data_IF_960890499578
#
_entry.id   IF_960890499578
#
_cell.length_a   1.000
_cell.length_b   1.000
_cell.length_c   1.000
_cell.angle_alpha   90.00
_cell.angle_beta   90.00
_cell.angle_gamma   90.00
#
_symmetry.space_group_name_H-M   'P 1'
#
loop_
_entity.id
_entity.type
_entity.pdbx_description
1 polymer ?
#
# COMPACT_ATOMS: atom_id res chain seq x y z
N UNK A 1 10.40 -9.79 60.28
CA UNK A 1 11.53 -9.14 60.64
C UNK A 1 12.36 -9.26 60.31
N UNK A 2 13.62 -8.13 60.05
CA UNK A 2 14.64 -7.68 59.48
C UNK A 2 14.33 -7.49 58.46
N UNK A 3 14.01 -5.75 58.27
CA UNK A 3 14.80 -4.30 58.51
C UNK A 3 16.11 -4.25 57.72
N UNK A 4 15.80 -2.79 57.19
CA UNK A 4 17.08 -1.85 56.88
C UNK A 4 17.73 -2.16 55.20
N UNK A 5 18.25 -1.00 54.29
CA UNK A 5 19.23 -0.55 53.55
C UNK A 5 18.61 0.45 52.45
N UNK A 6 18.54 2.01 53.37
CA UNK A 6 18.33 3.09 52.46
C UNK A 6 19.78 3.55 52.02
N UNK A 7 19.69 3.68 50.25
CA UNK A 7 21.07 3.84 49.68
C UNK A 7 20.35 5.48 48.80
N UNK A 8 20.24 6.62 48.91
CA UNK A 8 19.90 7.93 48.12
C UNK A 8 21.44 7.72 47.19
N UNK A 9 22.44 7.62 46.34
CA UNK A 9 22.98 8.86 45.88
C UNK A 9 22.52 9.75 44.63
N UNK A 10 22.20 11.02 44.53
CA UNK A 10 22.02 11.59 43.65
C UNK A 10 23.58 11.98 43.20
N UNK A 11 23.86 11.74 41.77
CA UNK A 11 25.42 12.12 41.44
C UNK A 11 24.54 13.38 40.16
N UNK A 12 25.45 13.99 39.85
CA UNK A 12 25.15 15.81 39.37
C UNK A 12 25.11 15.17 37.61
N UNK A 13 24.46 16.06 37.39
CA UNK A 13 24.18 16.67 35.78
C UNK A 13 25.71 17.16 35.51
N UNK A 14 26.45 16.37 34.29
CA UNK A 14 27.58 17.43 33.41
C UNK A 14 27.29 18.68 32.17
N UNK A 15 27.31 19.69 33.03
CA UNK A 15 27.17 20.82 32.38
C UNK A 15 28.49 21.34 31.44
N UNK A 16 28.42 21.05 30.26
CA UNK A 16 29.61 21.54 29.68
C UNK A 16 29.23 22.08 27.44
N UNK A 17 28.78 23.43 27.92
CA UNK A 17 29.26 24.79 27.14
C UNK A 17 29.27 24.24 25.60
N UNK A 18 28.01 25.00 24.83
CA UNK A 18 27.99 25.30 23.20
C UNK A 18 29.61 25.63 23.16
N UNK A 19 30.07 25.09 21.85
CA UNK A 19 31.42 26.28 20.79
C UNK A 19 30.88 26.60 19.92
N UNK A 20 30.19 27.72 19.60
CA UNK A 20 30.23 28.69 18.53
C UNK A 20 31.02 28.60 17.34
N UNK A 21 31.41 27.73 16.23
CA UNK A 21 32.38 28.23 15.49
C UNK A 21 31.85 29.13 14.43
N UNK A 22 32.61 30.75 14.52
CA UNK A 22 32.43 31.77 13.53
C UNK A 22 34.07 31.57 12.99
N UNK A 23 34.08 31.70 11.41
CA UNK A 23 35.25 31.12 10.81
C UNK A 23 34.68 32.37 9.33
N UNK A 24 35.04 33.37 9.12
CA UNK A 24 34.83 34.45 8.29
C UNK A 24 35.09 33.92 6.85
N UNK A 25 34.13 34.70 6.13
CA UNK A 25 34.69 35.30 4.47
C UNK A 25 35.93 35.70 4.58
N UNK A 26 36.51 35.75 3.33
CA UNK A 26 36.37 36.90 2.39
C UNK A 26 36.50 36.65 0.88
N UNK A 27 35.30 37.44 0.19
CA UNK A 27 35.78 38.41 -0.50
C UNK A 27 37.16 38.88 -1.44
N UNK A 28 36.13 39.17 -3.02
CA UNK A 28 36.45 40.08 -3.84
C UNK A 28 37.41 38.69 -4.76
N UNK A 29 37.23 38.62 -6.49
CA UNK A 29 37.21 39.72 -6.68
C UNK A 29 37.05 39.25 -8.79
N UNK A 30 35.90 39.71 -9.67
CA UNK A 30 35.98 39.83 -11.18
C UNK A 30 37.13 40.73 -11.80
N UNK A 31 37.84 40.61 -13.13
CA UNK A 31 36.61 41.29 -13.89
C UNK A 31 36.81 40.05 -15.65
N UNK A 32 35.78 40.54 -16.24
CA UNK A 32 35.80 41.07 -17.76
C UNK A 32 36.55 40.18 -18.93
N UNK A 33 35.50 39.77 -19.87
CA UNK A 33 35.51 40.25 -21.39
C UNK A 33 34.29 39.52 -21.96
N UNK A 34 33.53 40.09 -22.49
CA UNK A 34 32.80 40.78 -22.98
C UNK A 34 33.10 40.10 -24.76
N UNK A 35 32.72 40.40 -26.20
CA UNK A 35 31.09 40.45 -26.57
C UNK A 35 31.03 40.33 -27.63
N UNK A 36 29.46 40.09 -28.82
CA UNK A 36 29.40 40.39 -29.77
C UNK A 36 30.34 39.28 -31.24
N UNK A 37 29.01 38.71 -31.74
CA UNK A 37 28.95 38.14 -33.04
C UNK A 37 27.35 38.37 -33.19
N UNK A 38 26.94 39.38 -34.11
CA UNK A 38 25.50 39.14 -34.88
C UNK A 38 25.71 38.10 -36.35
N UNK A 39 25.09 37.21 -36.59
CA UNK A 39 25.29 36.59 -37.79
C UNK A 39 24.31 36.23 -38.06
N UNK A 40 23.20 36.92 -39.01
CA UNK A 40 21.79 36.23 -39.51
C UNK A 40 22.14 35.85 -40.82
N UNK A 41 21.99 34.40 -41.02
CA UNK A 41 22.25 33.50 -42.04
C UNK A 41 21.02 32.83 -42.53
N UNK A 42 20.27 33.49 -43.28
CA UNK A 42 19.03 32.46 -44.07
C UNK A 42 19.61 31.55 -44.64
N UNK A 43 19.41 30.63 -44.61
CA UNK A 43 19.28 29.39 -45.86
C UNK A 43 18.32 28.30 -45.91
N UNK A 44 17.44 28.41 -46.82
CA UNK A 44 16.33 27.72 -46.76
C UNK A 44 16.50 26.66 -47.48
N UNK A 45 15.74 25.34 -47.21
CA UNK A 45 15.70 24.05 -48.15
C UNK A 45 16.64 22.51 -47.62
N UNK A 46 15.67 22.04 -46.77
CA UNK A 46 15.22 20.81 -46.97
C UNK A 46 14.78 19.91 -45.45
N UNK A 47 13.22 19.82 -45.99
CA UNK A 47 12.68 19.07 -45.15
C UNK A 47 13.29 17.77 -45.47
N UNK A 48 13.55 17.14 -44.03
CA UNK A 48 13.62 15.68 -43.85
C UNK A 48 12.89 16.18 -42.38
N UNK A 49 11.75 15.24 -42.74
CA UNK A 49 10.84 14.81 -41.70
C UNK A 49 11.07 13.53 -40.90
N UNK A 50 12.32 13.98 -40.35
CA UNK A 50 12.63 12.63 -39.11
C UNK A 50 11.89 12.76 -38.28
N UNK A 51 10.88 12.07 -38.17
CA UNK A 51 9.92 11.61 -37.34
C UNK A 51 10.74 10.42 -36.28
N UNK A 52 11.46 11.14 -35.96
CA UNK A 52 11.95 10.64 -34.68
C UNK A 52 10.50 9.82 -33.88
N UNK A 53 9.82 8.90 -34.14
CA UNK A 53 9.56 7.76 -33.17
C UNK A 53 10.71 7.67 -32.25
N UNK A 54 10.33 8.13 -31.44
CA UNK A 54 11.23 7.85 -29.89
C UNK A 54 9.76 6.61 -29.79
N UNK A 55 10.25 5.37 -30.14
CA UNK A 55 9.33 4.36 -29.72
C UNK A 55 8.89 4.59 -27.93
N UNK A 56 7.28 5.16 -28.31
CA UNK A 56 6.62 4.65 -26.95
C UNK A 56 6.52 3.57 -27.05
N UNK A 57 7.71 2.85 -26.25
CA UNK A 57 7.86 1.51 -25.44
C UNK A 57 6.07 1.72 -25.11
N UNK A 58 5.20 1.22 -25.52
CA UNK A 58 4.10 1.29 -24.69
C UNK A 58 4.39 0.29 -23.36
N UNK A 59 4.13 0.79 -22.08
CA UNK A 59 4.79 -0.14 -20.98
C UNK A 59 3.26 -0.81 -21.27
N UNK A 60 3.32 -2.38 -21.66
CA UNK A 60 2.69 -3.70 -21.36
C UNK A 60 1.55 -2.86 -20.01
N UNK A 61 0.09 -2.96 -20.58
CA UNK A 61 -0.73 -2.64 -20.07
C UNK A 61 -0.96 -2.29 -18.36
N UNK A 62 0.12 -1.03 -17.86
CA UNK A 62 -0.41 -0.85 -16.13
C UNK A 62 -1.51 -0.32 -16.45
N UNK A 63 -2.26 -1.24 -15.51
CA UNK A 63 -3.47 -1.01 -15.20
C UNK A 63 -3.62 0.52 -14.69
N UNK A 64 -5.30 1.39 -15.20
CA UNK A 64 -5.30 2.21 -14.92
C UNK A 64 -5.20 2.48 -13.18
N UNK A 65 -4.20 3.06 -12.69
CA UNK A 65 -4.19 3.22 -11.36
C UNK A 65 -5.55 3.81 -10.58
N UNK A 66 -6.45 3.71 -9.79
CA UNK A 66 -7.32 3.89 -9.39
C UNK A 66 -7.16 5.11 -7.94
N UNK A 67 -7.71 6.17 -8.56
CA UNK A 67 -7.22 7.67 -7.71
C UNK A 67 -8.08 7.69 -6.30
N UNK A 68 -7.32 7.41 -5.39
CA UNK A 68 -8.34 7.41 -3.76
C UNK A 68 -9.22 5.59 -4.53
N UNK A 69 -10.54 6.68 -3.51
CA UNK A 69 -11.75 5.23 -3.67
C UNK A 69 -12.80 5.61 -4.90
N UNK A 70 -11.98 6.04 -6.00
CA UNK A 70 -12.78 6.26 -7.40
C UNK A 70 -13.67 4.38 -7.84
N UNK A 71 -13.93 3.53 -7.32
CA UNK A 71 -14.64 2.80 -7.61
C UNK A 71 -15.85 3.12 -8.45
N UNK A 72 -15.87 1.98 -9.16
CA UNK A 72 -17.27 1.76 -9.69
C UNK A 72 -17.81 0.42 -10.11
N UNK A 73 -19.00 0.20 -10.09
CA UNK A 73 -19.57 -1.11 -9.76
C UNK A 73 -19.32 -2.15 -11.11
N UNK A 74 -18.65 -3.29 -10.93
CA UNK A 74 -18.35 -3.95 -11.79
C UNK A 74 -16.93 -3.63 -12.23
N UNK A 75 -16.01 -3.21 -11.65
CA UNK A 75 -14.54 -2.97 -11.58
C UNK A 75 -13.82 -3.83 -11.41
N UNK A 76 -12.75 -4.70 -12.50
CA UNK A 76 -11.93 -5.55 -12.17
C UNK A 76 -10.53 -5.06 -10.86
N UNK A 77 -10.10 -5.16 -10.25
CA UNK A 77 -9.10 -4.38 -9.31
C UNK A 77 -8.26 -5.23 -9.00
N UNK A 78 -6.80 -4.71 -9.07
CA UNK A 78 -5.41 -5.56 -8.33
C UNK A 78 -5.22 -5.11 -7.18
N UNK A 79 -4.68 -5.06 -5.79
CA UNK A 79 -4.50 -4.51 -4.60
C UNK A 79 -3.25 -4.87 -4.41
N UNK A 80 -2.14 -3.82 -5.05
CA UNK A 80 -0.51 -4.33 -4.50
C UNK A 80 -0.42 -4.24 -2.89
N UNK A 81 0.26 -4.68 -2.57
CA UNK A 81 1.05 -4.09 -1.17
C UNK A 81 2.28 -3.42 -1.37
N UNK A 82 2.83 -2.92 0.35
CA UNK A 82 4.45 -2.10 0.26
C UNK A 82 5.39 -3.44 0.20
N UNK A 83 5.13 -4.87 -0.02
CA UNK A 83 6.37 -5.63 -0.59
C UNK A 83 6.12 -5.84 -1.88
N UNK A 84 5.33 -5.04 -2.72
CA UNK A 84 5.19 -5.42 -4.22
C UNK A 84 4.47 -6.58 -4.52
N UNK A 85 4.16 -7.08 -3.59
CA UNK A 85 3.51 -8.14 -4.16
C UNK A 85 1.96 -8.19 -4.38
N UNK A 86 1.39 -8.99 -5.05
CA UNK A 86 -0.61 -8.59 -4.79
C UNK A 86 -1.12 -9.30 -3.92
N UNK A 87 -2.56 -8.71 -3.92
CA UNK A 87 -2.96 -9.57 -2.33
C UNK A 87 -4.00 -10.55 -3.38
N UNK A 88 -4.21 -12.06 -3.04
CA UNK A 88 -4.72 -12.10 -3.85
C UNK A 88 -5.08 -13.67 -2.47
N UNK A 89 -6.32 -14.20 -3.25
CA UNK A 89 -7.52 -15.35 -2.86
C UNK A 89 -6.33 -16.70 -2.82
N UNK A 90 -6.04 -17.43 -1.65
CA UNK A 90 -4.86 -18.55 -1.15
C UNK A 90 -6.22 -19.83 -0.82
N UNK A 91 -6.01 -20.47 -1.69
CA UNK A 91 -6.70 -22.04 -1.29
C UNK A 91 -6.22 -23.05 -0.62
N UNK A 92 -6.55 -23.09 0.36
CA UNK A 92 -5.93 -24.01 1.54
C UNK A 92 -4.82 -23.56 1.89
N UNK A 93 -4.62 -22.28 2.48
CA UNK A 93 -2.91 -22.10 2.60
C UNK A 93 -2.89 -21.97 4.21
N UNK A 94 -4.22 -21.93 5.06
CA UNK A 94 -3.63 -22.21 6.47
C UNK A 94 -4.55 -23.66 6.45
N UNK A 95 -3.78 -24.61 7.44
CA UNK A 95 -3.96 -26.02 7.73
C UNK A 95 -5.64 -25.47 8.58
N UNK A 96 -6.18 -26.72 8.55
CA UNK A 96 -7.18 -26.51 9.65
C UNK A 96 -8.64 -25.45 9.83
N UNK A 97 -8.48 -24.17 8.86
CA UNK A 97 -8.65 -23.08 9.11
C UNK A 97 -10.48 -23.62 8.81
N UNK A 98 -11.06 -22.57 9.63
CA UNK A 98 -12.58 -22.86 9.36
C UNK A 98 -13.13 -22.92 7.84
N UNK A 99 -12.17 -22.27 6.69
CA UNK A 99 -13.00 -21.66 5.64
C UNK A 99 -11.34 -21.89 4.21
N UNK A 100 -11.55 -23.20 3.43
CA UNK A 100 -10.41 -23.53 2.68
C UNK A 100 -9.97 -21.79 1.77
N UNK A 101 -10.79 -20.92 1.80
CA UNK A 101 -10.02 -19.46 1.19
C UNK A 101 -10.08 -18.66 2.15
N UNK A 102 -8.77 -18.59 2.73
CA UNK A 102 -8.17 -17.51 3.03
C UNK A 102 -7.32 -15.97 1.72
N UNK A 103 -7.20 -15.01 2.76
CA UNK A 103 -5.89 -13.82 1.70
C UNK A 103 -5.04 -13.71 1.91
N UNK A 104 -4.19 -13.96 1.10
CA UNK A 104 -2.64 -13.31 1.38
C UNK A 104 -2.00 -12.31 0.50
N UNK A 105 -1.03 -11.82 1.43
CA UNK A 105 0.06 -11.15 0.06
C UNK A 105 1.35 -11.66 -0.67
N UNK A 106 1.23 -12.65 -1.75
CA UNK A 106 2.18 -13.56 -1.89
C UNK A 106 2.29 -13.49 -3.63
N UNK A 107 1.36 -13.04 -4.43
CA UNK A 107 1.53 -13.37 -5.63
C UNK A 107 2.63 -12.09 -6.25
N UNK A 108 3.16 -12.90 -7.11
CA UNK A 108 4.12 -12.09 -8.21
C UNK A 108 3.64 -11.44 -9.01
N UNK A 109 2.57 -11.81 -9.76
CA UNK A 109 1.79 -11.14 -10.78
C UNK A 109 0.60 -11.25 -10.68
N UNK A 110 -0.37 -10.44 -11.56
CA UNK A 110 -1.77 -10.20 -11.88
C UNK A 110 -2.21 -11.86 -12.23
N UNK A 111 -2.97 -12.35 -11.14
CA UNK A 111 -3.33 -13.72 -11.55
C UNK A 111 -5.07 -13.73 -11.38
N UNK A 112 -6.07 -14.17 -11.64
CA UNK A 112 -7.25 -14.64 -11.56
C UNK A 112 -7.46 -14.65 -10.01
N UNK A 113 -6.73 -14.90 -9.14
CA UNK A 113 -6.94 -15.42 -7.49
C UNK A 113 -6.56 -13.55 -7.04
N UNK A 114 -5.42 -12.58 -8.04
CA UNK A 114 -4.90 -11.43 -7.70
C UNK A 114 -6.16 -10.49 -7.66
N UNK A 115 -7.10 -10.76 -8.48
CA UNK A 115 -8.38 -9.79 -9.50
C UNK A 115 -9.39 -9.97 -8.70
N UNK A 116 -9.68 -8.47 -7.90
CA UNK A 116 -11.27 -8.35 -7.05
C UNK A 116 -12.13 -7.61 -8.13
N UNK A 117 -13.23 -8.13 -8.13
CA UNK A 117 -14.23 -7.76 -8.69
C UNK A 117 -15.18 -7.04 -7.78
N UNK A 118 -15.04 -5.47 -8.07
CA UNK A 118 -15.71 -4.38 -6.83
C UNK A 118 -17.42 -4.52 -6.88
N UNK A 119 -17.85 -4.60 -6.35
CA UNK A 119 -19.62 -4.74 -5.94
C UNK A 119 -19.69 -3.07 -4.97
N UNK A 120 -20.32 -2.17 -5.67
CA UNK A 120 -20.88 -1.29 -4.60
C UNK A 120 -21.68 -1.53 -3.72
N UNK A 121 -21.59 -1.48 -2.46
CA UNK A 121 -22.73 -1.93 -1.05
C UNK A 121 -23.63 -0.05 -0.64
N UNK A 122 -24.19 0.26 -0.32
CA UNK A 122 -24.96 0.74 0.27
C UNK A 122 -23.92 1.95 0.76
N UNK A 123 -24.33 3.18 1.14
CA UNK A 123 -23.19 3.84 1.84
C UNK A 123 -21.59 4.28 1.86
N UNK A 124 -21.68 4.22 0.71
CA UNK A 124 -20.19 4.30 -0.33
C UNK A 124 -19.08 3.24 0.24
N UNK A 125 -19.79 2.65 0.74
CA UNK A 125 -19.00 0.73 0.90
C UNK A 125 -18.91 0.25 -0.50
N UNK A 126 -17.81 -0.56 -0.45
CA UNK A 126 -17.56 -1.90 -1.58
C UNK A 126 -17.60 -3.52 -0.87
N UNK A 127 -17.94 -3.74 -1.73
CA UNK A 127 -17.48 -5.72 -1.49
C UNK A 127 -16.39 -5.94 -2.52
N UNK A 128 -15.56 -7.29 -2.40
CA UNK A 128 -14.37 -7.31 -3.10
C UNK A 128 -14.87 -8.94 -3.51
N UNK A 129 -15.13 -8.97 -4.21
CA UNK A 129 -15.75 -10.24 -4.86
C UNK A 129 -14.34 -10.89 -5.50
N UNK A 130 -13.93 -11.97 -4.82
CA UNK A 130 -12.87 -13.21 -5.22
C UNK A 130 -13.12 -13.87 -6.99
N UNK A 131 -12.37 -14.10 -7.48
CA UNK A 131 -11.95 -15.61 -8.89
C UNK A 131 -12.92 -16.51 -8.32
N UNK A 132 -13.49 -16.85 -7.55
CA UNK A 132 -14.22 -18.08 -6.75
C UNK A 132 -15.68 -17.36 -6.48
N UNK A 133 -15.98 -16.58 -6.76
CA UNK A 133 -17.50 -15.80 -6.89
C UNK A 133 -18.23 -15.41 -5.15
N UNK A 134 -17.15 -15.82 -4.53
CA UNK A 134 -17.39 -15.13 -3.06
C UNK A 134 -16.77 -13.96 -2.50
N UNK A 135 -17.09 -13.43 -1.72
CA UNK A 135 -16.42 -12.04 -0.90
C UNK A 135 -15.72 -11.88 -0.21
N UNK A 136 -14.60 -11.17 -0.53
CA UNK A 136 -13.85 -11.37 0.72
C UNK A 136 -14.62 -10.06 2.03
N UNK A 137 -14.02 -10.64 3.19
CA UNK A 137 -14.47 -10.32 4.52
C UNK A 137 -13.74 -10.97 5.72
N UNK A 138 -14.23 -10.00 6.79
CA UNK A 138 -13.26 -10.05 7.81
C UNK A 138 -13.81 -11.44 8.63
N UNK A 139 -13.21 -12.62 9.28
CA UNK A 139 -13.65 -13.80 9.74
C UNK A 139 -13.07 -13.82 10.79
N UNK A 140 -13.68 -13.79 12.08
CA UNK A 140 -13.07 -13.60 13.94
C UNK A 140 -13.14 -15.37 14.04
N UNK A 141 -11.63 -15.33 14.26
CA UNK A 141 -11.43 -16.79 14.78
C UNK A 141 -11.29 -18.11 13.91
N UNK A 142 -11.20 -17.50 12.68
CA UNK A 142 -11.43 -18.81 11.65
C UNK A 142 -9.82 -19.26 11.06
N UNK A 143 -8.36 -18.68 11.91
CA UNK A 143 -7.51 -19.49 11.82
C UNK A 143 -7.12 -20.30 12.94
N UNK A 144 -6.77 -21.09 13.21
CA UNK A 144 -5.89 -21.79 14.15
C UNK A 144 -4.38 -21.01 14.51
N UNK A 145 -4.69 -20.62 15.94
CA UNK A 145 -3.05 -20.08 16.44
C UNK A 145 -2.63 -18.58 15.76
N UNK A 146 -3.68 -17.96 14.71
CA UNK A 146 -3.46 -16.65 14.76
C UNK A 146 -3.01 -15.73 15.99
N UNK A 147 -2.47 -14.72 15.54
CA UNK A 147 -1.65 -13.86 16.45
C UNK A 147 -2.59 -12.92 16.97
N UNK A 148 -3.76 -12.65 15.93
CA UNK A 148 -5.00 -11.92 16.16
C UNK A 148 -6.43 -12.59 15.22
N UNK A 149 -7.48 -12.46 16.04
CA UNK A 149 -8.45 -12.62 15.80
C UNK A 149 -8.98 -12.88 14.42
N UNK A 150 -9.38 -11.42 13.71
CA UNK A 150 -9.78 -11.39 12.95
C UNK A 150 -9.11 -11.02 11.50
N UNK A 151 -9.13 -12.09 10.95
CA UNK A 151 -8.30 -12.78 9.49
C UNK A 151 -9.15 -12.38 8.20
N UNK A 152 -8.66 -11.89 7.39
CA UNK A 152 -9.54 -11.75 5.77
C UNK A 152 -9.71 -13.32 5.16
N UNK A 153 -10.46 -13.38 4.80
CA UNK A 153 -10.97 -14.81 3.93
C UNK A 153 -12.10 -14.72 2.69
N UNK A 154 -12.06 -15.60 2.22
CA UNK A 154 -13.43 -15.14 0.32
C UNK A 154 -14.12 -16.35 0.61
N UNK A 155 -14.96 -15.89 1.50
CA UNK A 155 -15.40 -16.89 1.93
C UNK A 155 -17.32 -16.87 2.13
N UNK A 156 -17.40 -15.44 2.13
CA UNK A 156 -18.84 -15.33 1.89
C UNK A 156 -19.79 -15.43 0.82
N UNK A 157 -20.97 -15.93 0.29
CA UNK A 157 -21.53 -15.65 -0.46
C UNK A 157 -22.27 -14.72 -1.25
N UNK A 158 -22.67 -13.77 -0.39
CA UNK A 158 -23.64 -12.55 -0.71
C UNK A 158 -23.20 -11.44 0.47
N UNK A 159 -22.56 -10.23 0.56
CA UNK A 159 -21.98 -9.60 0.98
C UNK A 159 -22.78 -8.75 1.90
N UNK A 160 -24.25 -9.33 1.59
CA UNK A 160 -25.46 -8.68 2.33
C UNK A 160 -25.64 -9.03 3.40
N UNK A 161 -25.41 -10.40 4.04
CA UNK A 161 -25.31 -11.00 4.64
C UNK A 161 -24.90 -10.19 6.26
N UNK A 162 -23.84 -9.43 5.96
CA UNK A 162 -23.10 -8.76 7.26
C UNK A 162 -22.19 -7.69 6.77
N UNK A 163 -22.25 -6.85 7.50
CA UNK A 163 -21.31 -5.75 7.59
C UNK A 163 -19.51 -6.22 7.32
N UNK A 164 -19.25 -7.39 8.02
CA UNK A 164 -18.12 -7.70 8.22
C UNK A 164 -17.42 -8.08 6.29
N UNK A 165 -18.13 -8.28 5.42
CA UNK A 165 -17.90 -7.83 4.39
C UNK A 165 -18.13 -7.01 3.46
N UNK A 166 -17.81 -5.75 3.93
CA UNK A 166 -18.16 -4.53 3.06
C UNK A 166 -17.45 -3.70 4.00
N UNK A 167 -16.63 -2.86 3.14
CA UNK A 167 -14.72 -2.33 3.47
C UNK A 167 -15.57 -0.54 2.83
N UNK A 168 -14.70 0.39 3.96
CA UNK A 168 -15.16 1.55 3.92
C UNK A 168 -13.80 2.46 2.70
N UNK A 169 -13.59 2.21 2.43
CA UNK A 169 -12.32 3.10 1.27
C UNK A 169 -11.81 4.31 1.66
N UNK A 170 -10.80 4.25 2.16
CA UNK A 170 -10.18 6.02 2.59
C UNK A 170 -9.04 6.44 1.60
N UNK A 171 -8.84 7.51 0.85
CA UNK A 171 -7.56 7.71 0.79
C UNK A 171 -6.46 7.55 1.44
N UNK A 172 -5.50 7.33 0.81
CA UNK A 172 -3.92 7.16 1.82
C UNK A 172 -3.11 7.78 1.61
N UNK A 173 -3.64 8.49 0.59
CA UNK A 173 -2.56 9.77 -0.49
C UNK A 173 -1.87 8.95 -1.41
N UNK A 174 -0.43 9.35 -2.16
CA UNK A 174 0.27 9.10 -2.99
C UNK A 174 -0.40 8.02 -3.74
N UNK A 175 -1.63 8.10 -4.53
CA UNK A 175 -2.32 6.83 -5.05
C UNK A 175 -2.61 5.76 -4.10
N UNK A 176 -2.45 5.89 -2.64
CA UNK A 176 -2.97 4.95 -2.18
C UNK A 176 -4.03 4.75 -1.44
N UNK A 177 -4.62 3.48 -1.31
CA UNK A 177 -5.78 3.06 -0.41
C UNK A 177 -5.54 2.37 1.02
N UNK A 178 -6.77 2.96 2.15
CA UNK A 178 -7.37 1.52 3.23
C UNK A 178 -8.04 1.20 2.83
N UNK A 179 -8.67 0.04 3.18
CA UNK A 179 -9.89 -0.69 3.66
C UNK A 179 -10.32 -0.83 4.90
N UNK A 180 -11.30 0.02 5.34
CA UNK A 180 -11.58 -0.28 6.85
C UNK A 180 -12.73 -1.26 6.94
N UNK A 181 -12.75 -1.96 7.59
CA UNK A 181 -14.15 -3.44 8.07
C UNK A 181 -15.19 -2.28 9.00
N UNK A 182 -15.82 -2.74 8.99
CA UNK A 182 -17.17 -2.61 10.37
C UNK A 182 -16.87 -2.15 11.84
N UNK A 183 -15.72 -2.58 12.15
CA UNK A 183 -15.03 -2.26 13.64
C UNK A 183 -14.25 -1.11 13.39
N UNK A 184 -14.05 -0.70 12.32
CA UNK A 184 -13.27 0.49 12.13
C UNK A 184 -11.76 0.15 11.54
N UNK A 185 -11.38 -1.06 12.35
CA UNK A 185 -9.82 -1.47 11.70
C UNK A 185 -9.76 -1.75 10.47
N UNK A 186 -8.49 -2.18 10.16
CA UNK A 186 -7.71 -1.52 8.54
C UNK A 186 -7.57 -3.09 8.28
N UNK A 187 -8.13 -3.33 6.99
CA UNK A 187 -7.21 -4.68 5.98
C UNK A 187 -6.01 -4.46 5.79
N UNK A 188 -5.15 -5.01 6.35
CA UNK A 188 -3.75 -4.92 6.68
C UNK A 188 -2.66 -6.75 6.00
N UNK A 189 -1.88 -6.02 5.93
CA UNK A 189 -1.05 -7.11 5.47
C UNK A 189 -0.04 -7.65 6.79
N UNK A 190 0.02 -9.06 7.26
CA UNK A 190 0.38 -9.08 8.68
C UNK A 190 1.70 -10.68 8.56
N UNK A 191 2.97 -10.19 8.97
CA UNK A 191 3.49 -10.70 8.37
C UNK A 191 4.06 -12.33 9.90
N UNK A 192 3.82 -13.29 9.30
CA UNK A 192 4.46 -14.64 10.34
C UNK A 192 3.16 -14.61 11.42
N UNK A 193 1.60 -14.08 10.83
CA UNK A 193 0.85 -13.89 11.85
C UNK A 193 -0.11 -15.08 12.41
N UNK A 194 -0.13 -15.58 11.00
CA UNK A 194 -0.77 -17.20 11.11
C UNK A 194 0.07 -18.19 10.18
N UNK A 195 0.17 -19.64 11.01
CA UNK A 195 0.64 -21.02 10.18
C UNK A 195 0.38 -21.28 8.89
N UNK A 196 0.52 -19.80 7.97
CA UNK A 196 -0.36 -20.28 6.61
C UNK A 196 1.16 -20.84 5.28
N UNK A 197 0.80 -20.84 4.29
CA UNK A 197 1.20 -21.51 3.17
C UNK A 197 2.83 -20.38 2.57
N UNK A 198 2.52 -19.10 3.67
CA UNK A 198 3.16 -17.87 2.95
C UNK A 198 3.28 -17.05 4.39
N UNK A 199 4.12 -16.33 4.40
CA UNK A 199 4.39 -15.33 5.83
C UNK A 199 3.54 -14.46 5.98
N UNK A 200 2.70 -13.80 4.29
CA UNK A 200 2.15 -12.60 4.19
C UNK A 200 0.62 -12.95 4.85
N UNK A 201 -0.14 -12.95 5.52
CA UNK A 201 -1.33 -12.79 5.63
C UNK A 201 -1.64 -11.83 5.77
N UNK A 202 -3.53 -11.79 5.12
CA UNK A 202 -4.22 -10.56 5.32
C UNK A 202 -5.04 -10.63 6.85
N UNK A 203 -5.10 -9.94 7.95
CA UNK A 203 -5.40 -9.38 8.78
C UNK A 203 -6.46 -8.08 8.86
N UNK A 204 -7.49 -7.76 9.89
CA UNK A 204 -8.24 -6.90 9.88
C UNK A 204 -7.77 -6.16 11.64
N UNK A 205 -6.57 -5.60 11.62
CA UNK A 205 -5.90 -5.62 13.33
C UNK A 205 -5.03 -4.10 13.26
N UNK A 206 -4.85 -3.51 12.24
CA UNK A 206 -4.74 -2.03 12.15
C UNK A 206 -5.94 -1.31 13.26
N UNK A 207 -5.47 -0.39 14.08
CA UNK A 207 -6.56 0.57 14.34
C UNK A 207 -6.46 1.81 13.49
N UNK A 208 -5.15 1.95 12.65
CA UNK A 208 -4.82 3.50 11.70
C UNK A 208 -4.41 2.89 10.75
N UNK A 209 -4.13 3.54 9.63
CA UNK A 209 -3.35 3.05 7.81
C UNK A 209 -2.36 4.49 8.17
N UNK A 210 -2.43 5.50 8.82
CA UNK A 210 -1.43 6.24 8.47
C UNK A 210 -0.06 5.84 9.05
N UNK A 211 1.11 5.93 8.28
CA UNK A 211 1.91 5.54 8.55
C UNK A 211 2.86 3.89 8.22
N UNK A 212 1.46 3.18 8.65
CA UNK A 212 1.59 1.99 8.49
C UNK A 212 1.36 1.39 6.64
N UNK A 213 2.64 1.03 5.93
CA UNK A 213 2.84 0.68 4.88
C UNK A 213 2.10 -0.17 4.25
N UNK A 214 1.81 -1.06 5.76
CA UNK A 214 0.95 -2.72 5.57
C UNK A 214 -0.12 -2.82 5.24
N UNK A 215 -0.85 -1.56 5.60
CA UNK A 215 -1.81 -0.94 6.07
C UNK A 215 -2.80 -0.08 4.97
N UNK A 216 -2.21 0.00 3.83
CA UNK A 216 -2.25 0.57 2.84
C UNK A 216 -1.69 -0.25 1.32
N UNK A 217 -2.77 0.13 0.27
CA UNK A 217 -3.01 -0.63 -0.91
C UNK A 217 -2.82 0.15 -2.23
N UNK A 218 -1.84 -0.10 -3.21
CA UNK A 218 -1.83 0.45 -4.35
C UNK A 218 -2.70 -0.03 -5.31
N UNK A 219 -4.18 0.32 -5.32
CA UNK A 219 -5.34 0.05 -6.52
C UNK A 219 -5.28 0.18 -8.08
N UNK A 220 -5.08 -0.97 -8.42
CA UNK A 220 -5.22 -0.66 -10.34
C UNK A 220 -5.97 -1.49 -10.82
N UNK A 221 -6.90 -0.93 -11.56
CA UNK A 221 -8.23 -1.53 -12.80
C UNK A 221 -7.23 -2.11 -13.65
N UNK A 222 -7.71 -3.73 -13.94
CA UNK A 222 -7.02 -4.47 -15.17
C UNK A 222 -8.09 -4.50 -16.14
N UNK A 223 -7.57 -4.39 -17.45
CA UNK A 223 -8.24 -4.95 -18.41
C UNK A 223 -9.23 -6.21 -18.64
N UNK A 224 -10.53 -6.03 -19.30
CA UNK A 224 -10.91 -7.48 -19.56
C UNK A 224 -10.14 -8.35 -20.24
#
# INVERSE_FOLDING_TARGET
MTTYGSGNNSVALPTTRLVLKHSERPSASRPRKAALALGLGVALGCAYAATAHHGRVAPLLLGDAVRGCDFRDGDRITLRADTGKYFSRCNNCIPDAAYPDAAFVHADAVSPAAVWTVVRAANNKVALQGDNGKFLARCTNCAPIATHADEAFVHVADYTEGPWAQWTCMDAGKGKIALADDTGNYLSRCNNCVNGAFPDAAFVHEAHFHNKQHAQWTAARVGN
#
